data_IF_688928436288
#
_entry.id   IF_688928436288
#
_cell.length_a   1.000
_cell.length_b   1.000
_cell.length_c   1.000
_cell.angle_alpha   90.00
_cell.angle_beta   90.00
_cell.angle_gamma   90.00
#
_symmetry.space_group_name_H-M   'P 1'
#
loop_
_entity.id
_entity.type
_entity.pdbx_description
1 polymer ?
#
# COMPACT_ATOMS: atom_id res chain seq x y z
N UNK A 1 -20.55 10.96 -22.90
CA UNK A 1 -20.71 10.08 -21.70
C UNK A 1 -21.56 8.63 -22.40
N UNK A 2 -21.02 7.94 -22.15
CA UNK A 2 -21.73 6.28 -21.81
C UNK A 2 -22.93 6.21 -21.01
N UNK A 3 -24.36 6.42 -21.64
CA UNK A 3 -25.49 6.80 -20.82
C UNK A 3 -25.42 5.37 -20.74
N UNK A 4 -25.27 4.20 -20.97
CA UNK A 4 -25.56 2.81 -20.52
C UNK A 4 -24.94 2.43 -19.47
N UNK A 5 -23.69 2.87 -18.90
CA UNK A 5 -23.13 2.92 -17.63
C UNK A 5 -23.51 3.49 -16.90
N UNK A 6 -23.39 3.10 -14.96
CA UNK A 6 -23.54 3.50 -14.33
C UNK A 6 -22.72 4.97 -13.98
N UNK A 7 -22.95 6.18 -13.10
CA UNK A 7 -22.77 7.17 -13.23
C UNK A 7 -21.11 6.86 -11.97
N UNK A 8 -21.12 5.43 -11.16
CA UNK A 8 -19.91 5.12 -10.16
C UNK A 8 -19.09 4.30 -11.25
N UNK A 9 -19.39 4.14 -11.97
CA UNK A 9 -18.21 3.38 -13.13
C UNK A 9 -17.10 4.89 -14.30
N UNK A 10 -18.65 5.40 -14.34
CA UNK A 10 -17.97 7.08 -14.98
C UNK A 10 -17.18 8.09 -14.60
N UNK A 11 -17.53 7.71 -13.10
CA UNK A 11 -16.71 8.76 -11.91
C UNK A 11 -15.13 8.08 -11.49
N UNK A 12 -15.34 6.78 -12.13
CA UNK A 12 -13.79 6.39 -11.32
C UNK A 12 -12.80 6.51 -11.95
N UNK A 13 -11.35 6.92 -11.58
CA UNK A 13 -10.13 6.87 -12.09
C UNK A 13 -9.28 5.96 -12.38
N UNK A 14 -9.20 5.67 -13.54
CA UNK A 14 -7.82 4.54 -14.02
C UNK A 14 -6.73 4.63 -12.94
N UNK A 15 -6.29 3.51 -12.93
CA UNK A 15 -5.20 3.32 -12.17
C UNK A 15 -4.28 3.70 -12.73
N UNK A 16 -3.72 4.87 -12.47
CA UNK A 16 -2.20 5.43 -13.28
C UNK A 16 -0.71 4.24 -12.78
N UNK A 17 -0.81 3.78 -11.97
CA UNK A 17 0.21 2.46 -11.55
C UNK A 17 -0.20 1.98 -12.90
N UNK A 18 -1.23 1.41 -12.95
CA UNK A 18 -1.60 0.52 -13.93
C UNK A 18 -1.19 0.64 -15.58
N UNK A 19 -1.79 1.71 -15.87
CA UNK A 19 -2.13 2.74 -17.04
C UNK A 19 -0.35 2.92 -17.33
N UNK A 20 0.66 3.59 -16.38
CA UNK A 20 2.07 3.34 -16.97
C UNK A 20 2.51 2.22 -17.44
N UNK A 21 2.57 0.40 -16.36
CA UNK A 21 3.00 -0.70 -16.17
C UNK A 21 2.61 -1.18 -17.54
N UNK A 22 1.20 -0.78 -18.29
CA UNK A 22 0.54 -0.88 -18.92
C UNK A 22 1.75 -0.14 -20.64
N UNK A 23 1.93 0.80 -20.38
CA UNK A 23 2.47 1.96 -21.30
C UNK A 23 3.72 1.01 -21.18
N UNK A 24 4.77 0.99 -20.28
CA UNK A 24 6.10 0.57 -20.28
C UNK A 24 5.98 -0.95 -20.94
N UNK A 25 5.47 -1.92 -21.03
CA UNK A 25 5.05 -2.93 -21.76
C UNK A 25 4.78 -3.06 -22.94
N UNK A 26 4.03 -1.76 -23.16
CA UNK A 26 3.65 -1.48 -24.92
C UNK A 26 5.25 -1.40 -25.58
N UNK A 27 6.01 0.12 -25.19
CA UNK A 27 7.04 0.41 -25.56
C UNK A 27 8.34 -0.49 -25.53
N UNK A 28 8.36 -1.62 -24.24
CA UNK A 28 9.21 -2.80 -24.07
C UNK A 28 8.67 -3.81 -25.79
N UNK A 29 7.55 -3.62 -26.14
CA UNK A 29 7.02 -4.89 -27.07
C UNK A 29 7.43 -4.20 -28.36
N UNK A 30 7.46 -2.78 -28.63
CA UNK A 30 7.74 -2.26 -29.55
C UNK A 30 9.36 -2.42 -29.62
N UNK A 31 10.24 -2.70 -28.64
CA UNK A 31 11.78 -2.58 -29.08
C UNK A 31 12.41 -1.55 -28.34
N UNK A 32 11.70 -1.11 -27.28
CA UNK A 32 12.37 0.11 -26.75
C UNK A 32 13.12 -0.63 -25.21
N UNK A 33 14.10 -0.03 -24.89
CA UNK A 33 14.99 -0.40 -23.69
C UNK A 33 14.54 0.45 -22.50
N UNK A 34 13.01 -0.10 -22.11
CA UNK A 34 12.41 0.62 -20.74
C UNK A 34 12.52 -0.52 -19.66
N UNK A 35 13.23 1.02 -18.48
CA UNK A 35 13.21 -0.12 -17.27
C UNK A 35 11.58 0.98 -16.58
N UNK A 36 11.55 -0.26 -16.16
CA UNK A 36 10.15 0.11 -15.49
C UNK A 36 10.28 0.09 -13.65
N UNK A 37 10.45 0.79 -13.56
CA UNK A 37 10.24 1.28 -11.61
C UNK A 37 8.72 1.62 -10.89
N UNK A 38 7.55 1.28 -11.88
CA UNK A 38 6.08 1.80 -11.49
C UNK A 38 5.77 0.81 -10.95
N UNK A 39 6.48 -0.49 -10.66
CA UNK A 39 5.10 -1.57 -9.94
C UNK A 39 5.60 -1.65 -8.75
N UNK A 40 4.73 -1.50 -7.81
CA UNK A 40 4.36 -2.25 -6.42
C UNK A 40 5.19 -3.76 -6.57
N UNK A 41 5.74 -4.69 -6.59
CA UNK A 41 5.34 -6.12 -6.69
C UNK A 41 7.38 -6.42 -6.59
N UNK A 42 7.40 -7.38 -5.08
CA UNK A 42 8.31 -7.78 -4.84
C UNK A 42 9.43 -8.27 -6.09
N UNK A 43 10.28 -8.36 -6.16
CA UNK A 43 11.26 -9.17 -7.26
C UNK A 43 11.79 -10.46 -7.14
N UNK A 44 11.16 -10.69 -6.41
CA UNK A 44 11.89 -12.49 -5.29
C UNK A 44 10.38 -13.69 -5.49
N UNK A 45 11.04 -14.83 -5.16
CA UNK A 45 10.16 -15.68 -5.25
C UNK A 45 9.50 -16.28 -4.01
N UNK A 46 8.21 -16.45 -4.36
CA UNK A 46 7.56 -17.32 -3.10
C UNK A 46 8.54 -18.00 -2.50
N UNK A 47 8.72 -17.88 -0.94
CA UNK A 47 9.62 -19.35 -0.36
C UNK A 47 9.36 -20.47 -0.84
N UNK A 48 10.09 -21.94 -0.97
CA UNK A 48 9.66 -23.05 -1.27
C UNK A 48 9.19 -23.77 -0.38
N UNK A 49 8.75 -23.63 1.21
CA UNK A 49 8.43 -24.11 2.39
C UNK A 49 6.62 -23.82 1.78
N UNK A 50 6.48 -22.30 1.48
CA UNK A 50 5.31 -22.10 1.26
C UNK A 50 4.06 -22.89 0.00
N UNK A 51 5.36 -22.83 -1.44
CA UNK A 51 5.15 -23.15 -2.36
C UNK A 51 4.44 -24.85 -2.55
N UNK A 52 5.63 -25.54 -1.44
CA UNK A 52 5.21 -26.65 -0.97
C UNK A 52 3.99 -27.04 -0.25
N UNK A 53 3.58 -26.05 0.49
CA UNK A 53 2.07 -26.25 1.43
C UNK A 53 0.95 -26.09 0.13
N UNK A 54 1.41 -25.12 -0.75
CA UNK A 54 0.07 -24.81 -1.97
C UNK A 54 -0.02 -26.20 -2.80
N UNK A 55 1.15 -26.99 -3.01
CA UNK A 55 0.86 -28.42 -3.74
C UNK A 55 0.73 -29.39 -2.93
N UNK A 56 0.50 -29.27 -1.73
CA UNK A 56 0.10 -30.30 -0.70
C UNK A 56 -1.36 -30.26 -0.94
N UNK A 57 -2.03 -28.43 -0.70
CA UNK A 57 -3.15 -28.42 -0.29
C UNK A 57 -3.91 -29.18 -1.75
N UNK A 58 -3.61 -28.51 -2.96
CA UNK A 58 -3.65 -29.53 -4.71
C UNK A 58 -4.30 -30.54 -4.63
N UNK A 59 -2.97 -31.61 -3.57
CA UNK A 59 -3.17 -32.99 -3.73
C UNK A 59 -3.79 -33.57 -2.77
N UNK A 60 -3.98 -32.68 -1.18
CA UNK A 60 -5.15 -32.95 -0.33
C UNK A 60 -6.43 -32.30 -0.92
N UNK A 61 -7.00 -32.00 -2.44
CA UNK A 61 -7.94 -31.62 -2.71
C UNK A 61 -8.43 -30.45 -1.79
N UNK A 62 -8.49 -29.32 -1.66
CA UNK A 62 -8.96 -28.36 -1.64
C UNK A 62 -9.56 -27.54 -2.20
N UNK A 63 -10.35 -28.33 -3.16
CA UNK A 63 -10.77 -27.42 -4.65
C UNK A 63 -12.39 -27.27 -4.49
N UNK A 64 -13.00 -27.51 -2.81
CA UNK A 64 -14.30 -27.31 -2.73
C UNK A 64 -14.57 -25.43 -2.10
N UNK A 65 -15.96 -25.05 -2.47
CA UNK A 65 -16.29 -23.60 -1.34
C UNK A 65 -14.85 -23.45 0.13
N UNK A 66 -14.18 -22.50 0.62
CA UNK A 66 -14.36 -22.40 1.77
C UNK A 66 -15.32 -21.80 2.66
N UNK A 67 -15.29 -21.53 3.80
CA UNK A 67 -16.43 -20.47 4.19
C UNK A 67 -15.58 -18.98 3.70
N UNK A 68 -16.87 -18.25 3.74
CA UNK A 68 -16.58 -17.20 3.35
C UNK A 68 -15.90 -16.30 4.08
N UNK A 69 -15.57 -16.06 5.33
CA UNK A 69 -14.55 -15.27 6.24
C UNK A 69 -13.31 -16.00 6.20
N UNK A 70 -12.70 -17.09 5.83
CA UNK A 70 -12.02 -17.91 5.87
C UNK A 70 -11.60 -19.22 6.68
N UNK A 71 -10.77 -20.58 6.36
CA UNK A 71 -10.56 -21.67 7.23
C UNK A 71 -10.61 -21.55 8.56
N UNK A 72 -11.42 -21.95 9.41
CA UNK A 72 -10.77 -21.29 10.90
C UNK A 72 -9.50 -21.55 11.88
N UNK A 73 -8.84 -22.67 11.13
CA UNK A 73 -6.90 -22.88 11.18
C UNK A 73 -6.30 -21.39 11.05
N UNK A 74 -6.63 -21.30 9.68
CA UNK A 74 -6.20 -19.78 9.04
C UNK A 74 -6.43 -18.87 10.01
N UNK A 75 -7.60 -18.70 10.58
CA UNK A 75 -8.08 -17.30 11.33
C UNK A 75 -7.21 -17.23 12.22
N UNK A 76 -7.18 -18.78 12.99
CA UNK A 76 -6.05 -18.84 14.33
C UNK A 76 -4.70 -18.76 14.16
N UNK A 77 -4.33 -19.30 12.94
CA UNK A 77 -2.98 -18.19 12.56
C UNK A 77 -2.58 -16.96 12.48
N UNK A 78 -3.38 -16.52 11.78
CA UNK A 78 -3.41 -15.13 11.81
C UNK A 78 -3.73 -14.16 13.22
N UNK A 79 -4.31 -15.08 13.92
CA UNK A 79 -4.51 -14.28 15.07
C UNK A 79 -3.10 -14.35 16.18
N UNK A 80 -2.18 -15.73 15.80
CA UNK A 80 -0.52 -15.90 16.20
C UNK A 80 -0.30 -14.68 15.85
N UNK A 81 0.17 -14.67 14.49
CA UNK A 81 0.49 -13.68 13.98
C UNK A 81 0.73 -12.45 14.47
N UNK A 82 -0.76 -11.77 14.37
CA UNK A 82 -1.09 -10.88 14.77
C UNK A 82 -0.70 -10.02 16.60
N UNK A 83 -0.40 -11.45 17.29
CA UNK A 83 -0.65 -11.30 18.35
C UNK A 83 1.31 -11.05 18.79
N UNK A 84 2.10 -11.94 18.04
CA UNK A 84 3.50 -12.08 18.19
C UNK A 84 4.37 -10.88 16.86
N UNK A 85 3.33 -10.31 16.03
CA UNK A 85 4.70 -9.39 15.13
C UNK A 85 3.61 -7.85 15.54
N UNK A 86 2.04 -7.66 16.04
CA UNK A 86 1.57 -6.77 15.99
C UNK A 86 0.88 -6.14 17.44
N UNK A 87 1.33 -7.12 18.47
CA UNK A 87 1.23 -6.93 19.61
C UNK A 87 -0.53 -6.82 19.61
N UNK A 88 -1.59 -7.27 18.80
CA UNK A 88 -2.80 -7.32 18.78
C UNK A 88 -3.14 -8.68 19.22
N UNK A 89 -4.41 -8.92 20.28
CA UNK A 89 -5.04 -9.82 20.58
C UNK A 89 -6.66 -10.42 19.72
N UNK A 90 -6.75 -10.53 19.12
CA UNK A 90 -7.69 -10.89 18.18
C UNK A 90 -7.89 -12.18 18.11
N UNK A 91 -9.28 -12.35 18.17
CA UNK A 91 -10.52 -13.66 18.33
C UNK A 91 -10.62 -14.10 16.63
N UNK A 92 -10.77 -15.52 16.59
CA UNK A 92 -10.56 -15.94 15.26
C UNK A 92 -12.22 -15.60 14.38
N UNK A 93 -13.17 -14.68 15.54
CA UNK A 93 -14.21 -14.45 15.23
C UNK A 93 -14.11 -12.44 14.46
N UNK A 94 -12.98 -11.84 14.85
CA UNK A 94 -12.49 -10.80 14.29
C UNK A 94 -11.79 -10.62 13.28
N UNK A 95 -11.42 -11.77 13.07
CA UNK A 95 -10.62 -11.88 11.34
C UNK A 95 -11.75 -12.49 10.44
N UNK A 96 -11.19 -12.22 9.15
CA UNK A 96 -11.80 -12.35 7.76
C UNK A 96 -10.89 -12.12 6.75
N UNK A 97 -10.68 -12.94 6.27
CA UNK A 97 -9.84 -13.69 4.78
C UNK A 97 -10.29 -12.98 3.68
N UNK A 98 -9.75 -12.49 2.70
CA UNK A 98 -10.42 -11.99 1.93
C UNK A 98 -9.62 -11.97 0.23
N UNK A 99 -10.02 -12.10 -1.03
CA UNK A 99 -9.03 -12.19 -2.12
C UNK A 99 -8.25 -10.76 -2.43
N UNK A 100 -6.97 -11.22 -1.47
CA UNK A 100 -5.78 -9.94 -0.92
C UNK A 100 -6.42 -8.66 -0.30
N UNK A 101 -5.76 -7.45 0.15
CA UNK A 101 -5.97 -6.90 1.01
C UNK A 101 -6.62 -5.44 0.41
N UNK A 102 -6.84 -5.16 -1.09
CA UNK A 102 -7.51 -4.61 -1.60
C UNK A 102 -9.16 -5.30 -1.25
N UNK A 103 -9.23 -5.96 -1.69
CA UNK A 103 -10.84 -6.59 -1.47
C UNK A 103 -11.26 -6.31 -0.28
N UNK A 104 -10.05 -6.60 1.37
CA UNK A 104 -10.57 -6.28 2.62
C UNK A 104 -11.19 -4.88 2.42
N UNK A 105 -10.04 -3.56 2.14
CA UNK A 105 -10.18 -2.28 1.87
C UNK A 105 -11.72 -2.03 1.31
N UNK A 106 -12.13 -2.83 0.22
CA UNK A 106 -13.45 -2.26 -0.21
C UNK A 106 -14.71 -2.91 0.43
N UNK A 107 -14.43 -3.74 1.13
CA UNK A 107 -15.28 -4.37 2.12
C UNK A 107 -15.84 -3.69 3.64
N UNK A 108 -14.45 -2.60 4.02
CA UNK A 108 -14.51 -2.29 5.10
C UNK A 108 -15.19 -0.78 4.66
N UNK A 109 -14.80 -0.16 3.40
CA UNK A 109 -15.72 0.81 2.49
C UNK A 109 -16.94 1.13 2.73
N UNK A 110 -17.61 -0.91 2.06
CA UNK A 110 -18.99 -0.75 1.68
C UNK A 110 -19.38 -1.26 3.07
N UNK A 111 -19.21 -1.54 4.42
CA UNK A 111 -19.61 -1.82 5.69
C UNK A 111 -19.79 -0.43 6.15
N UNK A 112 -18.75 0.70 6.27
CA UNK A 112 -18.84 1.41 7.26
C UNK A 112 -19.28 2.46 7.10
N UNK A 113 -19.44 2.94 5.29
CA UNK A 113 -19.57 4.51 4.82
C UNK A 113 -21.25 4.72 4.07
N UNK A 114 -21.69 5.38 4.31
CA UNK A 114 -23.15 5.42 3.93
C UNK A 114 -22.52 7.18 2.81
N UNK A 115 -23.09 7.15 1.83
CA UNK A 115 -23.09 8.83 1.11
C UNK A 115 -22.61 9.88 1.48
N UNK A 116 -21.80 10.33 1.91
CA UNK A 116 -21.82 11.63 2.00
C UNK A 116 -20.67 11.50 3.91
N UNK A 117 -20.79 10.45 3.88
CA UNK A 117 -19.31 10.03 4.96
C UNK A 117 -17.78 10.44 4.33
N UNK A 118 -17.33 11.15 5.52
CA UNK A 118 -16.19 11.33 5.27
C UNK A 118 -14.98 10.64 5.57
N UNK A 119 -13.90 10.41 5.05
CA UNK A 119 -12.81 9.44 4.99
C UNK A 119 -11.22 10.37 5.46
N UNK A 120 -10.32 10.18 6.21
CA UNK A 120 -9.25 11.07 6.32
C UNK A 120 -8.30 10.85 5.96
N UNK A 121 -7.69 11.25 4.54
CA UNK A 121 -6.67 10.20 3.83
C UNK A 121 -5.30 11.05 3.90
N UNK A 122 -4.01 10.73 5.09
CA UNK A 122 -2.91 11.69 4.68
C UNK A 122 -2.21 11.14 3.80
N UNK A 123 -2.24 12.60 2.79
CA UNK A 123 -1.83 12.55 1.49
C UNK A 123 0.47 12.37 1.08
N UNK A 124 0.88 11.94 1.27
CA UNK A 124 0.86 10.78 -0.22
C UNK A 124 -0.15 9.53 0.68
N UNK A 125 -1.09 8.83 -0.24
CA UNK A 125 -1.94 7.20 0.53
C UNK A 125 -1.36 7.04 -0.97
N UNK A 126 -1.83 5.22 -0.22
CA UNK A 126 -2.32 4.31 -1.71
C UNK A 126 -3.35 4.35 -2.84
N UNK A 127 -3.07 4.85 -4.17
CA UNK A 127 -3.92 5.05 -5.05
C UNK A 127 -5.39 4.89 -5.07
N UNK A 128 -5.23 3.65 -4.40
CA UNK A 128 -6.38 2.56 -4.54
C UNK A 128 -7.59 3.24 -3.37
N UNK A 129 -7.01 4.06 -2.39
CA UNK A 129 -7.94 4.23 -1.29
C UNK A 129 -8.72 5.66 -1.60
N UNK A 130 -8.24 6.92 -2.35
CA UNK A 130 -9.18 7.63 -2.81
C UNK A 130 -10.12 7.00 -3.62
N UNK A 131 -10.12 6.24 -4.18
CA UNK A 131 -11.11 5.66 -5.28
C UNK A 131 -12.26 4.52 -4.53
N UNK A 132 -11.59 3.62 -3.65
CA UNK A 132 -12.61 2.48 -2.91
C UNK A 132 -13.86 3.56 -2.29
N UNK A 133 -12.93 5.02 -1.51
CA UNK A 133 -13.65 5.63 -1.12
C UNK A 133 -14.74 6.16 -1.33
N UNK A 134 -14.42 6.78 -2.69
CA UNK A 134 -15.96 7.48 -3.66
C UNK A 134 -16.61 6.19 -3.94
N UNK A 135 -15.93 5.51 -4.66
CA UNK A 135 -16.82 3.95 -5.01
C UNK A 135 -17.95 3.43 -3.71
N UNK A 136 -17.82 3.92 -2.57
CA UNK A 136 -18.50 3.41 -1.71
C UNK A 136 -19.31 4.68 -1.13
N UNK A 137 -19.57 5.47 -2.22
CA UNK A 137 -20.16 6.56 -1.38
C UNK A 137 -19.80 7.76 -0.49
N UNK A 138 -18.55 7.51 -0.17
CA UNK A 138 -17.77 8.48 0.71
C UNK A 138 -17.20 9.68 0.23
N UNK A 139 -16.49 10.44 0.71
CA UNK A 139 -15.78 11.71 0.77
C UNK A 139 -14.52 11.13 1.16
N UNK A 140 -13.60 11.44 0.56
CA UNK A 140 -11.90 11.50 0.64
C UNK A 140 -11.26 12.54 1.09
N UNK A 141 -11.24 13.10 2.22
CA UNK A 141 -10.68 13.97 2.89
C UNK A 141 -8.93 14.12 2.63
N UNK A 142 -8.34 14.79 1.53
CA UNK A 142 -7.04 14.38 1.70
C UNK A 142 -6.34 15.61 2.40
N UNK A 143 -5.34 15.15 3.49
CA UNK A 143 -4.49 15.90 4.22
C UNK A 143 -3.05 16.23 3.90
N UNK A 144 -2.49 17.33 2.83
CA UNK A 144 -1.39 17.15 2.26
C UNK A 144 -0.62 17.19 3.47
N UNK A 145 1.00 16.31 3.31
CA UNK A 145 2.22 16.08 4.32
C UNK A 145 2.94 16.29 3.07
N UNK A 146 4.37 16.84 3.57
CA UNK A 146 5.52 17.09 2.63
C UNK A 146 7.05 16.13 3.01
N UNK A 147 7.79 16.26 2.24
CA UNK A 147 9.56 15.75 2.51
C UNK A 147 9.50 16.11 3.47
N UNK A 148 9.62 17.49 4.11
CA UNK A 148 9.52 18.13 5.77
C UNK A 148 9.27 17.45 7.03
N UNK A 149 8.15 16.64 6.56
CA UNK A 149 7.28 16.01 7.99
C UNK A 149 7.32 14.32 7.14
N UNK A 150 8.68 14.07 6.63
CA UNK A 150 8.80 12.62 6.64
C UNK A 150 6.95 11.84 5.67
N UNK A 151 6.86 12.78 5.17
CA UNK A 151 5.26 12.51 4.88
C UNK A 151 4.04 11.75 5.63
N UNK A 152 4.20 12.33 6.75
CA UNK A 152 3.28 11.96 8.05
C UNK A 152 2.22 13.15 8.27
N UNK A 153 1.26 13.14 8.92
CA UNK A 153 0.61 13.76 8.90
C UNK A 153 0.66 14.11 10.56
N UNK A 154 0.44 15.58 11.65
CA UNK A 154 0.81 15.86 12.64
C UNK A 154 -0.78 15.36 13.44
N UNK A 155 -0.96 15.32 14.74
CA UNK A 155 -2.02 15.34 15.34
C UNK A 155 -2.67 17.30 14.99
N UNK A 156 -2.25 17.97 15.26
CA UNK A 156 -2.94 19.37 14.89
C UNK A 156 -3.47 19.26 13.22
N UNK A 157 -3.05 18.71 12.11
CA UNK A 157 -3.51 18.63 11.14
C UNK A 157 -4.00 17.37 11.16
N UNK A 158 -4.47 16.55 12.06
CA UNK A 158 -5.38 15.51 11.68
C UNK A 158 -6.74 16.00 12.87
N UNK A 159 -6.44 16.85 13.79
CA UNK A 159 -7.59 17.21 14.61
C UNK A 159 -8.14 18.40 13.90
N UNK A 160 -7.63 19.14 12.83
CA UNK A 160 -8.13 20.20 12.11
C UNK A 160 -9.06 19.53 10.83
N UNK A 161 -8.55 18.02 10.38
CA UNK A 161 -9.53 17.46 9.34
C UNK A 161 -10.62 16.96 9.70
N UNK A 162 -10.79 16.93 11.12
CA UNK A 162 -12.19 16.31 11.56
C UNK A 162 -13.39 16.79 11.37
N UNK A 163 -14.70 16.68 11.35
CA UNK A 163 -15.41 16.80 10.76
C UNK A 163 -17.15 16.64 11.70
N UNK A 164 -17.87 16.70 11.70
CA UNK A 164 -19.08 15.94 12.60
C UNK A 164 -19.57 14.77 11.16
N UNK A 165 -18.68 14.61 9.86
CA UNK A 165 -19.08 13.84 8.91
C UNK A 165 -18.01 12.93 8.88
N UNK A 166 -16.90 13.17 9.31
CA UNK A 166 -15.79 12.11 9.51
C UNK A 166 -16.10 11.01 10.09
N UNK A 167 -15.74 10.07 9.52
CA UNK A 167 -16.28 8.29 9.53
C UNK A 167 -15.01 6.91 10.04
N UNK A 168 -14.23 7.82 9.28
CA UNK A 168 -12.76 7.00 9.26
C UNK A 168 -11.71 7.52 8.68
N UNK A 169 -10.13 7.08 9.32
CA UNK A 169 -8.86 7.81 9.20
C UNK A 169 -8.16 6.37 7.85
N UNK A 170 -7.85 6.81 7.30
CA UNK A 170 -7.11 5.90 6.63
C UNK A 170 -5.48 6.21 5.94
N UNK A 171 -4.77 5.20 6.73
CA UNK A 171 -3.17 5.30 6.33
C UNK A 171 -2.79 4.14 6.28
N UNK A 172 -0.92 4.02 5.81
CA UNK A 172 -0.55 2.82 5.57
C UNK A 172 1.08 3.31 6.40
N UNK A 173 1.26 2.23 7.14
CA UNK A 173 2.77 2.27 7.35
C UNK A 173 3.60 0.69 7.90
N UNK A 174 4.18 0.33 6.99
CA UNK A 174 5.09 1.46 5.94
C UNK A 174 4.35 1.86 4.77
N UNK A 175 4.82 2.95 4.70
CA UNK A 175 4.09 3.93 3.60
C UNK A 175 4.09 3.72 1.92
N UNK A 176 3.26 3.21 1.71
CA UNK A 176 2.95 3.18 -0.19
C UNK A 176 2.24 4.42 -0.47
N UNK A 177 2.98 5.52 -1.16
CA UNK A 177 4.29 5.84 -1.76
C UNK A 177 5.53 6.05 -1.01
N UNK A 178 5.54 6.43 0.30
CA UNK A 178 6.48 7.43 0.74
C UNK A 178 7.90 6.27 1.02
N UNK A 179 7.48 4.87 1.94
CA UNK A 179 8.24 4.00 2.47
C UNK A 179 8.45 4.89 3.96
N UNK A 180 7.80 6.18 4.53
CA UNK A 180 7.75 6.38 5.58
C UNK A 180 6.67 5.48 6.47
N UNK A 181 7.63 5.54 7.80
CA UNK A 181 7.08 4.80 9.30
C UNK A 181 7.05 5.36 10.15
N UNK A 182 5.70 5.21 10.49
CA UNK A 182 5.31 5.89 11.79
C UNK A 182 6.00 5.31 13.32
N UNK A 183 6.52 6.20 14.27
CA UNK A 183 6.75 5.54 15.28
C UNK A 183 5.77 5.63 16.45
N UNK A 184 6.15 5.15 17.18
CA UNK A 184 5.25 4.53 18.66
C UNK A 184 4.55 5.92 19.45
N UNK A 185 5.81 7.05 19.26
CA UNK A 185 5.46 8.33 19.92
C UNK A 185 4.60 8.95 18.65
N UNK A 186 4.42 8.85 17.36
CA UNK A 186 3.66 9.58 16.72
C UNK A 186 2.48 8.91 16.60
N UNK A 187 2.66 7.69 16.61
CA UNK A 187 0.89 6.86 16.90
C UNK A 187 0.15 7.40 17.66
N UNK A 188 1.03 7.49 18.95
CA UNK A 188 0.42 7.63 20.50
C UNK A 188 -0.02 9.11 20.43
N UNK A 189 0.50 10.05 19.97
CA UNK A 189 -0.06 11.64 19.82
C UNK A 189 -1.14 11.58 18.16
N UNK A 190 -1.29 10.80 17.52
CA UNK A 190 -2.45 11.08 16.88
C UNK A 190 -3.42 10.04 17.78
N UNK A 191 -3.39 8.71 18.40
CA UNK A 191 -4.14 8.24 19.34
C UNK A 191 -4.88 9.22 20.38
N UNK A 192 -4.24 9.70 20.54
CA UNK A 192 -4.97 11.26 21.76
C UNK A 192 -5.76 12.17 20.91
N UNK A 193 -5.50 12.29 20.13
CA UNK A 193 -6.48 13.16 19.23
C UNK A 193 -7.75 12.41 19.08
N UNK A 194 -8.19 11.21 18.61
CA UNK A 194 -8.61 9.49 18.24
C UNK A 194 -9.57 9.57 19.30
N UNK A 195 -8.77 9.85 20.42
CA UNK A 195 -9.80 9.29 21.56
C UNK A 195 -10.27 10.39 22.15
N UNK A 196 -10.74 11.80 21.43
CA UNK A 196 -11.85 13.00 21.84
C UNK A 196 -12.84 12.45 20.59
N UNK A 197 -12.62 11.59 19.56
CA UNK A 197 -13.89 11.11 18.75
C UNK A 197 -13.82 9.77 18.39
N UNK A 198 -14.85 9.84 19.69
CA UNK A 198 -15.43 8.02 19.79
C UNK A 198 -16.08 7.19 18.79
N UNK A 199 -16.59 8.19 17.99
CA UNK A 199 -17.17 7.26 16.59
C UNK A 199 -16.31 7.57 15.20
N UNK A 200 -14.68 7.89 15.50
CA UNK A 200 -14.21 7.27 14.35
C UNK A 200 -13.29 6.67 13.89
N UNK A 201 -13.09 5.46 13.24
CA UNK A 201 -12.57 4.38 13.19
C UNK A 201 -11.53 4.35 12.24
N UNK A 202 -10.36 3.31 12.50
CA UNK A 202 -8.64 3.83 12.01
C UNK A 202 -8.75 2.52 11.20
N UNK A 203 -8.58 2.82 9.81
CA UNK A 203 -8.22 1.59 8.55
C UNK A 203 -6.53 2.03 8.94
N UNK A 204 -5.71 0.93 9.30
CA UNK A 204 -4.29 0.92 9.39
C UNK A 204 -3.51 0.03 8.28
N UNK A 205 -3.63 0.16 7.10
CA UNK A 205 -2.68 -0.60 6.00
C UNK A 205 -1.40 -1.22 6.67
N UNK A 206 -1.15 -2.70 7.15
CA UNK A 206 0.36 -2.38 7.61
C UNK A 206 0.88 -3.27 6.71
N UNK A 207 0.36 -3.66 5.25
CA UNK A 207 0.96 -4.50 4.72
C UNK A 207 2.40 -4.81 4.09
N UNK A 208 3.65 -4.21 4.62
CA UNK A 208 4.58 -3.80 4.63
C UNK A 208 5.24 -3.97 5.62
N UNK A 209 4.43 -4.30 7.30
CA UNK A 209 5.26 -4.48 8.05
C UNK A 209 6.19 -5.05 8.37
N UNK A 210 6.44 -5.91 7.51
CA UNK A 210 7.78 -6.97 7.75
C UNK A 210 9.08 -6.51 6.76
N UNK A 211 8.96 -5.63 5.86
CA UNK A 211 9.65 -4.94 4.88
C UNK A 211 9.73 -3.24 5.64
N UNK A 212 10.53 -3.35 6.75
CA UNK A 212 10.83 -2.54 7.62
C UNK A 212 12.46 -2.48 8.52
N UNK A 213 12.87 -1.27 8.40
CA UNK A 213 14.33 -1.13 8.33
C UNK A 213 14.88 -0.28 9.56
N UNK A 214 13.73 0.36 10.09
CA UNK A 214 13.99 1.13 11.04
C UNK A 214 14.10 0.23 12.55
N UNK A 215 14.10 -1.31 12.41
CA UNK A 215 14.02 -2.41 13.73
C UNK A 215 13.28 -2.17 13.99
N UNK A 216 11.60 -1.12 14.47
CA UNK A 216 11.23 -1.29 15.30
C UNK A 216 9.46 -1.37 14.27
N UNK A 217 8.45 -1.93 14.90
CA UNK A 217 6.81 -1.60 13.73
C UNK A 217 6.32 -1.81 15.34
N UNK A 218 5.27 -0.52 14.91
CA UNK A 218 3.98 -0.31 15.98
C UNK A 218 2.75 -0.22 15.50
N UNK A 219 1.78 -1.22 15.08
CA UNK A 219 0.55 -0.96 15.26
C UNK A 219 -0.57 0.13 15.91
N UNK A 220 -0.90 0.91 15.66
CA UNK A 220 -1.70 1.85 16.04
C UNK A 220 -2.58 0.83 16.71
N UNK A 221 -3.48 -0.10 16.39
CA UNK A 221 -3.71 -1.14 17.65
C UNK A 221 -3.61 -1.27 18.54
N UNK A 222 -2.32 -1.47 18.87
CA UNK A 222 -1.51 -1.65 20.25
C UNK A 222 -1.16 -0.28 20.95
N UNK A 223 -1.94 0.37 20.55
CA UNK A 223 -1.45 1.78 21.35
C UNK A 223 -2.82 1.47 21.92
N UNK A 224 -2.63 1.65 23.82
CA UNK A 224 -4.16 1.46 24.54
C UNK A 224 -5.11 2.37 24.36
N UNK A 225 -6.47 1.96 24.12
CA UNK A 225 -7.53 2.23 24.01
C UNK A 225 -7.96 1.95 22.69
N UNK A 226 -6.60 1.80 21.53
CA UNK A 226 -7.43 1.76 19.80
C UNK A 226 -7.78 0.29 19.15
N UNK A 227 -7.56 -0.86 19.85
CA UNK A 227 -7.81 -1.62 19.70
C UNK A 227 -8.87 -1.90 18.92
N UNK A 228 -10.08 -1.59 19.65
CA UNK A 228 -11.52 -1.58 19.18
C UNK A 228 -12.13 -0.75 18.46
N UNK A 229 -11.12 0.64 17.80
CA UNK A 229 -11.52 1.62 16.81
C UNK A 229 -10.44 0.77 16.22
N UNK A 230 -9.48 0.40 16.07
CA UNK A 230 -8.55 -0.26 14.77
C UNK A 230 -9.27 -1.35 14.10
N UNK A 231 -9.24 -1.05 12.56
CA UNK A 231 -9.24 -1.92 11.40
C UNK A 231 -7.71 -2.60 11.05
N UNK A 232 -7.14 -3.16 11.32
CA UNK A 232 -6.00 -3.27 10.94
C UNK A 232 -6.06 -4.71 9.73
N UNK A 233 -5.55 -4.05 8.52
CA UNK A 233 -5.60 -4.50 7.12
C UNK A 233 -4.00 -5.08 6.94
N UNK A 234 -3.78 -6.63 6.68
CA UNK A 234 -2.40 -7.11 6.26
C UNK A 234 -3.11 -8.37 5.47
N UNK A 235 -1.61 -8.95 4.75
CA UNK A 235 -1.85 -10.20 3.76
C UNK A 235 -0.09 -10.48 3.98
N UNK A 236 -0.15 -11.23 2.76
CA UNK A 236 1.05 -12.16 3.00
C UNK A 236 2.14 -11.55 1.37
N UNK A 237 1.39 -10.57 0.50
CA UNK A 237 1.40 -10.37 -0.54
C UNK A 237 2.82 -9.97 -0.87
N UNK A 238 3.27 -9.09 -0.03
CA UNK A 238 4.66 -8.11 0.22
C UNK A 238 5.60 -9.21 0.69
N UNK A 239 5.70 -9.38 1.87
CA UNK A 239 6.21 -9.95 3.30
C UNK A 239 6.89 -11.57 1.84
N UNK A 240 5.67 -12.39 1.92
CA UNK A 240 6.33 -13.26 1.36
C UNK A 240 6.22 -13.63 -0.23
N UNK A 241 6.27 -12.22 -1.21
CA UNK A 241 6.84 -12.63 -2.67
C UNK A 241 5.35 -13.12 -2.92
N UNK A 242 4.13 -13.03 -2.80
CA UNK A 242 2.71 -14.05 -2.49
C UNK A 242 1.41 -13.23 -3.67
N UNK A 243 1.80 -12.04 -4.35
CA UNK A 243 1.02 -11.24 -4.84
C UNK A 243 -0.14 -12.03 -5.62
N UNK A 244 0.25 -12.81 -6.48
CA UNK A 244 -0.44 -13.85 -7.18
C UNK A 244 -1.49 -14.87 -6.67
N UNK A 245 -0.79 -15.00 -5.23
CA UNK A 245 -2.00 -16.07 -4.46
C UNK A 245 -3.47 -15.26 -3.79
N UNK A 246 -3.33 -13.67 -3.78
CA UNK A 246 -4.14 -12.95 -3.41
C UNK A 246 -5.01 -13.60 -2.30
N UNK A 247 -4.27 -13.21 -1.38
CA UNK A 247 -4.91 -13.53 0.18
C UNK A 247 -4.24 -11.76 0.95
N UNK A 248 -5.45 -11.10 1.28
CA UNK A 248 -5.38 -10.41 2.56
C UNK A 248 -6.48 -10.81 3.46
N UNK A 249 -6.00 -10.38 4.82
CA UNK A 249 -6.89 -10.26 5.68
C UNK A 249 -7.27 -9.09 6.32
N UNK A 250 -8.31 -8.91 7.67
CA UNK A 250 -8.38 -7.84 8.34
C UNK A 250 -8.24 -8.92 10.15
N UNK A 251 -7.85 -7.77 10.95
CA UNK A 251 -8.45 -7.76 12.64
C UNK A 251 -9.47 -6.37 12.32
N UNK A 252 -10.04 -6.56 13.56
CA UNK A 252 -11.56 -5.99 13.43
C UNK A 252 -12.18 -6.40 14.46
N UNK A 253 -12.77 -4.85 15.35
CA UNK A 253 -14.21 -5.04 16.00
C UNK A 253 -14.93 -6.35 15.51
N UNK A 254 -15.40 -6.94 16.00
CA UNK A 254 -16.43 -8.38 15.47
C UNK A 254 -17.36 -7.93 14.64
N UNK A 255 -18.52 -7.12 15.24
CA UNK A 255 -19.31 -6.49 14.77
C UNK A 255 -18.79 -5.99 13.09
N UNK A 256 -17.87 -5.66 12.86
CA UNK A 256 -17.06 -4.68 11.60
C UNK A 256 -16.93 -6.21 10.89
N UNK A 257 -16.03 -6.95 11.77
CA UNK A 257 -15.53 -8.55 10.74
C UNK A 257 -16.78 -9.07 10.39
N UNK A 258 -18.10 -9.08 11.13
CA UNK A 258 -19.63 -10.13 10.84
C UNK A 258 -19.84 -9.52 9.45
N UNK A 259 -20.02 -8.12 9.85
CA UNK A 259 -20.66 -6.92 8.40
C UNK A 259 -19.78 -7.50 7.14
N UNK A 260 -18.35 -7.25 7.11
CA UNK A 260 -17.37 -7.97 6.42
C UNK A 260 -17.73 -8.81 5.52
N UNK A 261 -17.84 -10.20 6.37
CA UNK A 261 -17.94 -11.63 6.15
C UNK A 261 -19.43 -11.66 5.05
N UNK A 262 -20.48 -10.76 5.88
CA UNK A 262 -21.56 -10.96 4.43
C UNK A 262 -21.53 -10.22 3.61
N UNK A 263 -21.03 -8.58 3.36
CA UNK A 263 -20.99 -8.40 2.07
C UNK A 263 -19.71 -8.95 0.96
N UNK A 264 -18.59 -9.82 1.92
CA UNK A 264 -18.05 -10.77 0.99
C UNK A 264 -18.86 -11.83 0.47
N UNK A 265 -19.65 -12.29 1.30
CA UNK A 265 -20.31 -13.48 0.96
C UNK A 265 -21.40 -12.88 -0.24
N UNK A 266 -22.10 -11.81 -0.56
CA UNK A 266 -22.56 -11.45 -1.38
C UNK A 266 -21.85 -10.97 -3.01
N UNK A 267 -20.50 -10.91 -3.16
CA UNK A 267 -19.74 -10.26 -3.90
C UNK A 267 -18.29 -11.72 -4.47
N UNK A 268 -18.00 -12.18 -3.54
CA UNK A 268 -17.24 -12.90 -4.18
C UNK A 268 -17.08 -14.36 -3.45
N UNK A 269 -18.20 -14.86 -2.36
CA UNK A 269 -17.90 -15.96 -1.55
C UNK A 269 -16.45 -15.97 -0.38
N UNK A 270 -15.63 -16.61 -0.33
CA UNK A 270 -14.50 -17.39 0.56
C UNK A 270 -13.26 -17.57 -0.66
N UNK A 271 -12.56 -16.91 0.08
CA UNK A 271 -10.91 -16.78 -0.74
C UNK A 271 -10.43 -18.10 -1.36
N UNK A 272 -9.77 -18.34 -2.34
CA UNK A 272 -8.94 -19.39 -2.95
C UNK A 272 -8.10 -20.47 -1.46
N UNK A 273 -8.87 -21.71 -1.78
CA UNK A 273 -8.17 -22.44 -0.91
C UNK A 273 -6.99 -23.23 -0.53
N UNK A 274 -6.66 -22.92 -1.93
CA UNK A 274 -5.56 -23.74 -1.93
C UNK A 274 -4.46 -22.52 -1.37
N UNK A 275 -4.50 -21.32 -1.52
CA UNK A 275 -3.85 -19.81 -1.25
C UNK A 275 -4.19 -19.66 0.10
N UNK A 276 -5.33 -20.19 0.48
CA UNK A 276 -5.31 -19.93 2.12
C UNK A 276 -4.80 -21.32 2.95
N UNK A 277 -4.67 -22.61 2.58
CA UNK A 277 -3.62 -23.17 3.06
C UNK A 277 -2.15 -23.13 3.07
N UNK A 278 -1.43 -22.33 1.87
CA UNK A 278 -0.49 -21.84 1.85
C UNK A 278 -0.35 -20.59 3.21
N UNK A 279 -0.93 -20.07 3.07
CA UNK A 279 -0.95 -18.77 3.98
C UNK A 279 -0.86 -19.03 5.33
N UNK A 280 -1.39 -20.09 6.06
CA UNK A 280 -0.98 -20.65 7.26
C UNK A 280 0.41 -20.99 7.44
N UNK A 281 1.27 -21.76 6.73
CA UNK A 281 2.83 -21.81 6.52
C UNK A 281 3.60 -20.39 6.57
N UNK A 282 2.80 -19.45 5.80
CA UNK A 282 3.23 -18.11 5.95
C UNK A 282 3.02 -17.19 6.99
N UNK A 283 2.25 -17.42 8.39
CA UNK A 283 1.79 -16.56 8.84
C UNK A 283 2.68 -17.27 10.10
N UNK A 284 2.24 -18.59 10.09
CA UNK A 284 3.00 -19.17 11.05
C UNK A 284 4.56 -19.21 10.86
N UNK A 285 5.33 -18.94 9.76
CA UNK A 285 6.92 -18.83 9.93
C UNK A 285 7.32 -17.76 10.58
N UNK A 286 8.49 -18.09 11.32
CA UNK A 286 9.20 -17.08 12.07
C UNK A 286 9.76 -16.56 10.83
N UNK A 287 9.61 -14.93 11.80
CA UNK A 287 9.76 -14.04 10.31
C UNK A 287 11.39 -13.63 10.08
N UNK A 288 12.50 -13.90 10.73
CA UNK A 288 13.74 -14.18 10.74
C UNK A 288 13.37 -14.82 8.87
N UNK A 289 12.91 -15.82 8.34
CA UNK A 289 12.91 -16.10 7.06
C UNK A 289 12.63 -15.42 5.72
N UNK A 290 12.46 -14.13 6.24
CA UNK A 290 12.43 -12.96 5.29
C UNK A 290 13.72 -12.00 5.65
N UNK A 291 14.99 -12.27 6.62
CA UNK A 291 15.79 -11.36 6.72
C UNK A 291 16.24 -11.28 5.13
N UNK A 292 17.01 -12.09 4.37
CA UNK A 292 17.28 -11.84 3.41
C UNK A 292 16.68 -10.94 1.84
N UNK A 293 15.34 -11.10 2.02
CA UNK A 293 14.50 -10.15 1.25
C UNK A 293 14.77 -8.49 1.52
N UNK A 294 14.55 -8.61 3.04
CA UNK A 294 14.66 -7.04 4.03
C UNK A 294 15.66 -6.63 3.72
N UNK A 295 17.06 -7.49 3.87
CA UNK A 295 18.58 -6.90 3.69
C UNK A 295 18.57 -6.23 2.33
N UNK A 296 18.14 -7.42 1.29
CA UNK A 296 18.13 -6.90 0.19
C UNK A 296 17.56 -5.40 -0.62
N UNK A 297 16.27 -5.59 0.18
CA UNK A 297 15.58 -3.92 -0.39
C UNK A 297 16.31 -2.71 0.95
N UNK A 298 16.72 -3.18 1.89
CA UNK A 298 17.76 -2.03 2.81
C UNK A 298 18.68 -1.38 2.34
N UNK A 299 19.59 -2.49 1.58
CA UNK A 299 21.07 -2.06 0.51
C UNK A 299 20.26 -1.43 -0.39
N UNK A 300 19.05 -1.98 -0.96
CA UNK A 300 18.55 -1.16 -2.55
C UNK A 300 18.35 0.23 -2.12
N UNK A 301 17.83 0.65 -1.16
CA UNK A 301 17.22 1.63 -0.58
C UNK A 301 18.17 2.53 -0.57
N UNK A 302 18.91 2.26 0.02
CA UNK A 302 20.32 3.25 0.91
C UNK A 302 21.25 3.67 -0.45
N UNK A 303 21.25 2.28 -1.78
CA UNK A 303 21.56 2.88 -3.29
C UNK A 303 20.81 3.94 -3.80
N UNK A 304 19.58 4.09 -3.68
CA UNK A 304 18.36 4.72 -4.73
C UNK A 304 19.14 5.99 -3.86
N UNK A 305 18.63 6.14 -2.71
CA UNK A 305 18.29 7.51 -1.56
C UNK A 305 19.92 7.88 -2.05
N UNK A 306 21.23 7.40 -1.77
CA UNK A 306 22.17 8.11 -2.32
C UNK A 306 22.30 8.28 -3.95
N UNK A 307 21.89 7.51 -5.07
CA UNK A 307 21.98 8.42 -6.36
C UNK A 307 20.77 9.75 -6.10
N UNK A 308 19.81 9.16 -5.99
CA UNK A 308 18.85 10.65 -6.06
C UNK A 308 18.70 11.89 -5.23
N UNK A 309 20.17 12.01 -4.15
CA UNK A 309 20.43 13.42 -3.33
C UNK A 309 21.47 13.67 -4.45
N UNK A 310 22.32 12.91 -5.48
CA UNK A 310 23.08 13.36 -6.35
C UNK A 310 22.89 14.33 -7.45
N UNK A 311 21.26 14.22 -7.52
CA UNK A 311 20.55 15.34 -8.65
C UNK A 311 19.87 16.15 -8.10
N UNK A 312 20.60 17.58 -8.69
CA UNK A 312 20.27 18.92 -8.40
C UNK A 312 18.74 19.19 -8.60
N UNK A 313 18.44 19.66 -7.18
CA UNK A 313 16.75 20.20 -6.80
C UNK A 313 15.87 19.02 -6.73
N UNK A 314 16.62 17.62 -6.40
CA UNK A 314 15.47 16.54 -6.27
C UNK A 314 15.36 16.81 -4.69
N UNK A 315 14.20 16.66 -3.91
CA UNK A 315 14.41 16.45 -2.49
C UNK A 315 14.17 15.25 -1.97
N UNK A 316 14.35 14.52 -1.06
CA UNK A 316 14.23 12.81 -0.89
C UNK A 316 14.11 12.94 0.71
N UNK A 317 13.15 11.89 1.33
CA UNK A 317 13.18 11.78 2.58
C UNK A 317 13.93 10.15 2.49
N UNK A 318 14.37 9.45 3.62
CA UNK A 318 15.28 8.33 3.70
C UNK A 318 13.62 7.66 4.10
N UNK A 319 13.40 6.43 2.85
CA UNK A 319 12.08 5.77 3.25
C UNK A 319 12.73 4.48 4.36
N UNK A 320 12.04 4.31 5.65
CA UNK A 320 12.67 3.01 6.82
C UNK A 320 12.00 2.28 6.35
N UNK A 321 11.10 2.28 5.45
CA UNK A 321 10.18 0.71 5.04
C UNK A 321 9.41 0.87 3.41
N UNK A 322 8.62 -0.51 3.30
CA UNK A 322 8.21 -0.74 1.96
C UNK A 322 9.61 -0.83 0.76
N UNK A 323 9.93 -0.98 -0.44
CA UNK A 323 10.47 -0.63 -1.50
C UNK A 323 9.87 0.70 -2.26
N UNK A 324 9.78 1.64 -1.78
CA UNK A 324 9.41 2.54 -2.99
C UNK A 324 10.29 4.19 -1.99
N UNK A 325 10.58 5.13 -3.14
CA UNK A 325 11.19 6.00 -3.09
C UNK A 325 9.77 7.06 -3.83
N UNK A 326 9.95 8.62 -2.62
CA UNK A 326 8.48 9.55 -3.53
C UNK A 326 9.24 10.91 -3.49
N UNK A 327 10.73 10.95 -4.20
CA UNK A 327 10.96 12.34 -3.97
C UNK A 327 10.29 13.52 -5.02
N UNK A 328 10.11 14.55 -3.95
CA UNK A 328 9.81 15.99 -4.40
C UNK A 328 10.62 16.04 -5.85
N UNK A 329 9.83 16.77 -7.22
CA UNK A 329 10.61 17.13 -8.43
C UNK A 329 10.00 18.34 -8.60
N UNK A 330 9.52 19.26 -7.69
CA UNK A 330 8.79 20.08 -8.04
C UNK A 330 9.76 21.69 -8.30
N UNK A 331 11.15 21.61 -8.24
CA UNK A 331 11.90 21.88 -8.61
C UNK A 331 11.89 22.30 -10.25
N UNK A 332 11.74 21.89 -11.09
CA UNK A 332 11.84 21.18 -12.44
C UNK A 332 10.89 21.95 -12.98
N UNK A 333 9.53 22.03 -12.04
CA UNK A 333 8.31 22.61 -12.59
C UNK A 333 9.02 24.20 -13.59
N UNK A 334 7.77 24.73 -14.37
CA UNK A 334 8.36 25.67 -15.09
C UNK A 334 9.55 25.84 -16.05
N UNK A 335 10.50 24.63 -15.91
CA UNK A 335 11.67 24.44 -16.97
C UNK A 335 10.94 23.78 -18.07
N UNK A 336 12.31 24.13 -19.22
CA UNK A 336 12.26 23.69 -20.52
C UNK A 336 13.40 22.67 -20.57
N UNK A 337 12.99 21.12 -20.66
CA UNK A 337 14.31 20.18 -20.58
C UNK A 337 14.29 19.00 -22.49
N UNK A 338 15.30 19.30 -22.49
CA UNK A 338 15.11 18.80 -24.17
C UNK A 338 14.24 19.39 -25.30
N UNK A 339 14.09 20.39 -24.77
CA UNK A 339 12.31 21.13 -25.60
C UNK A 339 11.15 20.73 -25.06
N UNK A 340 10.92 19.79 -23.92
CA UNK A 340 9.78 19.19 -23.28
C UNK A 340 9.64 20.66 -22.24
N UNK A 341 8.65 21.08 -22.16
CA UNK A 341 8.05 22.09 -21.22
C UNK A 341 7.47 21.02 -19.84
N UNK A 342 8.17 21.14 -18.49
CA UNK A 342 7.81 20.57 -17.49
C UNK A 342 6.92 21.55 -16.66
N UNK A 343 5.14 21.34 -16.70
CA UNK A 343 4.49 22.08 -15.97
C UNK A 343 3.94 21.19 -13.95
N UNK A 344 4.33 19.56 -14.43
CA UNK A 344 3.93 19.23 -13.06
C UNK A 344 4.77 17.83 -13.29
N UNK A 345 4.78 17.02 -11.84
CA UNK A 345 5.10 15.97 -11.94
C UNK A 345 4.94 14.46 -12.92
N UNK A 346 3.75 14.92 -13.23
CA UNK A 346 3.24 13.80 -14.56
C UNK A 346 3.94 14.16 -15.68
N UNK A 347 4.28 15.19 -16.32
CA UNK A 347 5.46 15.73 -17.21
C UNK A 347 6.75 15.39 -17.19
N UNK A 348 7.15 15.63 -15.43
CA UNK A 348 7.83 14.62 -15.37
C UNK A 348 8.33 13.34 -15.83
N UNK A 349 7.09 12.66 -14.90
CA UNK A 349 7.06 11.03 -15.36
C UNK A 349 7.06 10.78 -16.77
N UNK A 350 6.29 11.96 -17.82
CA UNK A 350 6.56 11.21 -19.13
C UNK A 350 7.71 11.59 -19.85
N UNK A 351 8.25 12.79 -19.79
CA UNK A 351 9.76 13.02 -19.81
C UNK A 351 10.68 12.28 -19.46
N UNK A 352 10.58 11.56 -17.96
CA UNK A 352 11.58 10.52 -18.32
C UNK A 352 11.46 8.86 -18.77
N UNK A 353 10.38 8.95 -19.52
CA UNK A 353 9.88 7.41 -20.28
C UNK A 353 10.52 7.92 -21.37
N UNK A 354 10.10 9.47 -21.96
CA UNK A 354 10.57 9.21 -23.47
C UNK A 354 11.89 9.61 -23.64
N UNK A 355 12.51 10.15 -23.08
CA UNK A 355 13.76 10.26 -22.43
C UNK A 355 15.41 9.88 -21.91
N UNK A 356 14.96 9.26 -20.97
CA UNK A 356 15.15 8.17 -20.14
C UNK A 356 15.01 6.78 -20.07
N UNK A 357 14.08 6.87 -20.98
CA UNK A 357 13.77 5.50 -21.22
C UNK A 357 13.31 4.70 -19.87
N UNK A 358 12.80 5.31 -18.44
CA UNK A 358 12.44 5.25 -17.22
C UNK A 358 10.99 5.34 -17.06
N UNK A 359 10.36 4.47 -16.51
CA UNK A 359 8.90 4.59 -16.36
C UNK A 359 8.48 4.78 -14.75
N UNK A 360 8.00 5.46 -14.48
CA UNK A 360 7.90 5.81 -13.08
C UNK A 360 6.55 6.39 -12.82
N UNK A 361 5.94 6.58 -11.17
CA UNK A 361 4.09 7.06 -11.78
C UNK A 361 4.21 8.16 -10.98
N UNK A 362 3.44 9.44 -11.47
CA UNK A 362 3.68 10.91 -11.16
C UNK A 362 2.42 10.75 -9.52
N UNK A 363 2.78 11.49 -8.68
CA UNK A 363 2.13 11.55 -7.78
C UNK A 363 1.04 12.32 -7.19
N UNK A 364 0.05 12.49 -8.43
CA UNK A 364 -1.05 13.31 -8.57
C UNK A 364 -1.71 12.05 -7.90
N UNK A 365 -1.27 10.71 -8.56
CA UNK A 365 -2.42 9.28 -8.52
C UNK A 365 -1.98 9.10 -6.99
N UNK A 366 -1.18 9.84 -5.95
CA UNK A 366 -1.20 9.37 -4.08
C UNK A 366 -1.78 10.64 -3.58
N UNK A 367 -2.51 11.64 -4.39
CA UNK A 367 -2.67 12.94 -3.79
C UNK A 367 -1.30 13.65 -3.50
N UNK A 368 -0.31 13.70 -4.39
CA UNK A 368 0.55 14.66 -3.90
C UNK A 368 1.26 15.04 -4.93
N UNK A 369 0.98 16.34 -5.74
CA UNK A 369 1.54 16.54 -7.42
C UNK A 369 2.82 16.94 -7.37
N UNK A 370 3.72 17.00 -5.91
CA UNK A 370 4.92 17.55 -6.00
C UNK A 370 5.89 16.65 -6.61
N UNK A 371 5.54 15.39 -6.59
CA UNK A 371 5.98 14.18 -5.97
C UNK A 371 5.99 13.04 -7.33
N UNK A 372 6.97 12.39 -7.53
CA UNK A 372 6.65 11.17 -8.65
C UNK A 372 7.64 9.84 -8.05
N UNK A 373 6.47 8.40 -8.02
CA UNK A 373 6.75 7.03 -7.08
C UNK A 373 7.74 6.44 -7.96
N UNK A 374 9.04 5.90 -7.77
CA UNK A 374 9.82 5.15 -7.56
C UNK A 374 9.78 3.48 -6.88
N UNK A 375 9.36 2.31 -7.53
CA UNK A 375 10.04 1.30 -6.80
C UNK A 375 11.17 0.60 -7.31
N UNK A 376 11.95 0.30 -5.80
CA UNK A 376 13.19 -0.33 -6.09
C UNK A 376 13.23 -1.76 -6.13
N UNK A 377 12.11 -2.55 -6.25
CA UNK A 377 12.02 -4.16 -6.27
C UNK A 377 12.23 -4.34 -7.19
N UNK A 378 13.83 -4.07 -7.75
CA UNK A 378 14.32 -4.96 -9.02
C UNK A 378 16.01 -4.96 -8.86
N UNK A 379 16.78 -5.50 -9.48
CA UNK A 379 18.28 -5.43 -8.68
C UNK A 379 19.20 -4.48 -8.82
N UNK A 380 20.43 -4.20 -8.57
CA UNK A 380 20.93 -3.10 -8.24
C UNK A 380 21.45 -2.69 -9.59
N UNK A 381 22.01 -3.29 -10.22
CA UNK A 381 22.93 -2.83 -11.75
C UNK A 381 21.31 -2.32 -12.38
N UNK A 382 20.40 -2.77 -13.04
CA UNK A 382 19.05 -2.16 -12.71
C UNK A 382 18.50 -0.46 -12.54
N UNK A 383 18.27 -0.67 -10.90
CA UNK A 383 18.54 0.32 -10.28
C UNK A 383 19.85 1.81 -10.71
N UNK A 384 21.16 1.35 -10.03
CA UNK A 384 22.37 2.03 -10.90
C UNK A 384 22.11 2.60 -12.49
N UNK A 385 21.67 2.28 -13.29
CA UNK A 385 21.22 2.24 -15.06
C UNK A 385 20.50 3.21 -15.19
N UNK A 386 19.06 2.62 -14.07
CA UNK A 386 17.78 3.65 -14.44
C UNK A 386 18.28 5.02 -13.64
N UNK A 387 18.62 5.06 -12.87
CA UNK A 387 19.04 6.75 -11.99
C UNK A 387 19.81 7.32 -12.50
N UNK A 388 21.43 6.52 -13.03
CA UNK A 388 22.22 7.26 -13.69
C UNK A 388 21.44 8.26 -15.34
N UNK A 389 20.46 7.21 -16.18
CA UNK A 389 19.29 8.04 -17.09
C UNK A 389 18.96 8.99 -16.55
N UNK A 390 18.24 8.89 -15.44
CA UNK A 390 17.37 10.37 -14.90
C UNK A 390 18.40 10.89 -14.44
N UNK A 391 19.00 10.87 -14.06
CA UNK A 391 20.22 12.26 -13.10
C UNK A 391 20.77 13.08 -14.73
N UNK A 392 21.09 11.68 -16.26
CA UNK A 392 21.42 12.38 -16.97
C UNK A 392 20.26 13.52 -18.00
N UNK A 393 19.09 12.86 -18.13
CA UNK A 393 18.04 13.62 -18.57
C UNK A 393 17.46 14.85 -17.51
N UNK A 394 17.34 14.89 -16.33
CA UNK A 394 17.29 15.90 -15.32
C UNK A 394 18.20 16.82 -15.78
N UNK A 395 19.41 16.85 -15.62
CA UNK A 395 20.65 17.61 -15.84
C UNK A 395 20.95 18.50 -16.80
N UNK A 396 20.21 17.80 -18.00
CA UNK A 396 20.48 18.25 -19.36
C UNK A 396 20.82 19.74 -19.67
#
# INVERSE_FOLDING_TARGET
MNHILSDRINNLATSQTLAMAALARELKAQGKDIISLSLGEPDFNTPDFIKAAAKKAIDDNYSTYSPVDGYQDLKEAICRKFKRDNGLDYKPSQIVVSTGAKQSLYNIAQVMLNDGDEVILPAPYWVSYFEIVKLSGGVPVEVPTSVETDFKITPEQLEAAITPKTKMMWFSSPCNPSGSVYSREELTALAKVLEKHPNIYVVADEIYEHINFSGTFCSIGSIPGMLEKTITVNGVAKAFAMTGYRIGYIGAPEFIAKACTKIQGQVTSGANSVAQRATITAVDADPSVLNEMVQAFHGRRDLVVGLLKEIPGVKINVPEGAFYVFPDVSSFFGKTLKGHEIKDANDVSMYLLAEANVATVTGDAFGNPNCIRFSYATSNDILTEALRRIKEALTA
#
